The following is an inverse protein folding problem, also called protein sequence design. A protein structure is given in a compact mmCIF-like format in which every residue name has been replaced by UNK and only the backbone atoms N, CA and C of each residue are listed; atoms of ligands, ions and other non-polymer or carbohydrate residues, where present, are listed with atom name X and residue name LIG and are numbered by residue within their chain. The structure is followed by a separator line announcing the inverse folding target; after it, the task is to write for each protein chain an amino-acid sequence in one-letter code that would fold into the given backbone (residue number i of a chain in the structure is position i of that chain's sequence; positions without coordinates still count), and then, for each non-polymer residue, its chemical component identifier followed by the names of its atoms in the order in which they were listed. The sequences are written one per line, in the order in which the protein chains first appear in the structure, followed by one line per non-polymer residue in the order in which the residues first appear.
data_IF_762984623613
#
_entry.id   IF_762984623613
#
_cell.length_a   1.000
_cell.length_b   1.000
_cell.length_c   1.000
_cell.angle_alpha   90.00
_cell.angle_beta   90.00
_cell.angle_gamma   90.00
#
_symmetry.space_group_name_H-M   'P 1'
#
loop_
_entity.id
_entity.type
_entity.pdbx_description
1 polymer ?
#
# COMPACT_ATOMS: atom_id res chain seq x y z
N UNK A 1 28.99 -1.45 -22.24
CA UNK A 1 28.01 -0.41 -21.81
C UNK A 1 28.66 -0.43 -20.64
N UNK A 2 29.16 1.51 -20.11
CA UNK A 2 29.49 2.13 -18.91
C UNK A 2 28.16 1.91 -18.24
N UNK A 3 28.35 1.49 -16.87
CA UNK A 3 27.49 1.60 -15.26
C UNK A 3 27.07 2.84 -15.22
N UNK A 4 26.08 3.39 -15.56
CA UNK A 4 25.02 4.55 -15.16
C UNK A 4 24.99 4.32 -13.78
N UNK A 5 25.54 4.97 -12.93
CA UNK A 5 25.17 4.86 -11.70
C UNK A 5 23.75 5.68 -11.77
N UNK A 6 22.37 5.35 -11.74
CA UNK A 6 21.02 6.40 -11.42
C UNK A 6 20.81 6.19 -9.87
N UNK A 7 21.15 7.57 -9.53
CA UNK A 7 21.07 8.10 -8.31
C UNK A 7 19.08 8.28 -8.27
N UNK A 8 18.46 8.12 -7.62
CA UNK A 8 17.26 8.17 -7.07
C UNK A 8 16.79 8.96 -6.06
N UNK A 9 16.32 10.25 -6.66
CA UNK A 9 16.28 11.16 -5.52
C UNK A 9 14.29 11.06 -4.92
N UNK A 10 15.10 10.51 -3.51
CA UNK A 10 13.87 10.22 -2.50
C UNK A 10 13.08 11.02 -1.91
N UNK A 11 11.62 10.92 -1.77
CA UNK A 11 11.11 11.66 -1.44
C UNK A 11 11.23 12.37 0.45
N UNK A 12 11.35 13.83 0.64
CA UNK A 12 11.99 14.16 2.12
C UNK A 12 10.53 14.18 2.92
N UNK A 13 9.61 14.34 2.34
CA UNK A 13 7.88 14.75 2.96
C UNK A 13 6.98 13.50 2.66
N UNK A 14 6.59 13.70 3.43
CA UNK A 14 5.30 12.26 3.41
C UNK A 14 3.74 12.50 2.20
N UNK A 15 4.05 13.96 1.92
CA UNK A 15 3.13 14.44 0.63
C UNK A 15 4.05 14.22 -0.49
N UNK A 16 5.28 14.11 -0.59
CA UNK A 16 6.24 13.90 -1.77
C UNK A 16 6.03 12.40 -1.87
N UNK A 17 6.06 11.60 -1.13
CA UNK A 17 6.09 9.89 -0.55
C UNK A 17 4.70 9.69 -1.09
N UNK A 18 3.95 10.25 -0.63
CA UNK A 18 2.31 9.96 -1.41
C UNK A 18 1.97 10.28 -3.07
N UNK A 19 2.56 11.39 -3.52
CA UNK A 19 2.63 12.14 -5.09
C UNK A 19 3.53 10.65 -5.67
N UNK A 20 4.86 10.61 -5.30
CA UNK A 20 5.63 9.70 -6.10
C UNK A 20 4.57 7.96 -6.26
N UNK A 21 4.42 7.65 -5.42
CA UNK A 21 3.49 6.01 -5.00
C UNK A 21 2.07 6.44 -5.80
N UNK A 22 1.33 7.45 -5.77
CA UNK A 22 -0.15 7.81 -6.69
C UNK A 22 0.36 8.04 -8.14
N UNK A 23 1.45 8.38 -8.49
CA UNK A 23 1.83 8.85 -9.80
C UNK A 23 2.49 7.30 -10.44
N UNK A 24 3.31 6.38 -10.11
CA UNK A 24 3.32 4.85 -10.06
C UNK A 24 2.45 4.49 -10.39
N UNK A 25 0.88 4.34 -9.43
CA UNK A 25 0.21 3.29 -9.20
C UNK A 25 -0.69 4.06 -10.89
N UNK A 26 -0.81 5.18 -10.68
CA UNK A 26 -1.12 5.29 -12.32
C UNK A 26 -0.80 5.23 -13.21
N UNK A 27 0.65 5.20 -12.95
CA UNK A 27 1.40 4.93 -14.80
C UNK A 27 0.98 3.05 -14.88
N UNK A 28 1.03 2.40 -13.96
CA UNK A 28 0.92 0.25 -13.84
C UNK A 28 -0.50 0.64 -14.44
N UNK A 29 -1.53 1.74 -14.21
CA UNK A 29 -2.90 0.96 -14.14
C UNK A 29 -2.82 1.18 -15.86
N UNK A 30 -2.41 2.58 -16.37
CA UNK A 30 -2.58 3.03 -17.67
C UNK A 30 -2.15 2.14 -18.72
N UNK A 31 -0.92 1.58 -18.02
CA UNK A 31 -0.16 0.81 -19.19
C UNK A 31 -0.52 -0.17 -19.17
N UNK A 32 -1.63 -0.57 -18.71
CA UNK A 32 -2.31 -2.23 -18.44
C UNK A 32 -1.34 -2.99 -18.25
N UNK A 33 -0.30 -2.97 -17.65
CA UNK A 33 1.27 -3.92 -17.31
C UNK A 33 0.13 -5.05 -16.69
N UNK A 34 -1.00 -4.77 -15.42
CA UNK A 34 -1.72 -5.68 -14.62
C UNK A 34 -2.68 -6.79 -15.68
N UNK A 35 -2.97 -6.55 -16.45
CA UNK A 35 -3.67 -7.39 -17.80
C UNK A 35 -2.90 -8.15 -18.59
N UNK A 36 -1.34 -7.58 -18.88
CA UNK A 36 -0.51 -8.28 -19.73
C UNK A 36 0.75 -8.10 -19.22
N UNK A 37 1.29 -9.08 -17.77
CA UNK A 37 2.13 -9.01 -17.52
C UNK A 37 3.18 -9.55 -18.12
N UNK A 38 3.92 -8.91 -19.18
CA UNK A 38 5.20 -9.87 -19.99
C UNK A 38 6.56 -9.62 -18.57
N UNK A 39 6.45 -9.13 -17.76
CA UNK A 39 7.54 -9.91 -16.70
C UNK A 39 6.47 -10.72 -15.66
N UNK A 40 5.75 -11.04 -15.62
CA UNK A 40 5.06 -12.59 -15.05
C UNK A 40 3.88 -12.13 -13.78
N UNK A 41 2.80 -12.97 -13.91
CA UNK A 41 1.86 -12.49 -13.36
C UNK A 41 2.15 -11.97 -11.39
N UNK A 42 3.07 -11.97 -11.14
CA UNK A 42 3.57 -12.34 -9.11
C UNK A 42 3.64 -11.57 -8.82
N UNK A 43 3.88 -9.90 -9.11
CA UNK A 43 4.43 -9.46 -8.48
C UNK A 43 3.68 -7.59 -7.95
N UNK A 44 2.75 -6.73 -8.75
CA UNK A 44 2.42 -5.62 -9.17
C UNK A 44 0.72 -5.67 -8.84
N UNK A 45 -0.02 -6.82 -9.25
CA UNK A 45 -1.11 -6.92 -9.93
C UNK A 45 -2.26 -7.35 -8.44
N UNK A 46 -1.66 -8.53 -8.21
CA UNK A 46 -2.01 -9.31 -7.05
C UNK A 46 -1.86 -8.01 -5.85
N UNK A 47 -0.79 -7.49 -5.36
CA UNK A 47 -0.66 -6.56 -4.23
C UNK A 47 -1.98 -5.30 -4.53
N UNK A 48 -1.88 -4.71 -5.78
CA UNK A 48 -3.04 -3.53 -5.78
C UNK A 48 -4.16 -3.99 -5.40
N UNK A 49 -4.77 -5.34 -6.03
CA UNK A 49 -6.05 -5.85 -5.77
C UNK A 49 -6.15 -6.27 -4.45
N UNK A 50 -5.22 -6.56 -3.72
CA UNK A 50 -5.42 -7.17 -1.97
C UNK A 50 -5.55 -5.89 -1.04
N UNK A 51 -4.83 -4.70 -1.60
CA UNK A 51 -4.83 -3.85 -0.72
C UNK A 51 -6.53 -3.02 -0.90
N UNK A 52 -7.06 -3.59 -1.96
CA UNK A 52 -8.42 -3.05 -2.03
C UNK A 52 -9.19 -4.14 -1.23
N UNK A 53 -8.99 -5.71 -1.45
CA UNK A 53 -9.30 -6.40 -0.99
C UNK A 53 -9.81 -5.94 1.07
N UNK A 54 -8.20 -5.95 1.79
CA UNK A 54 -8.22 -5.12 2.49
C UNK A 54 -9.01 -4.21 3.51
N UNK A 55 -8.67 -3.19 2.11
CA UNK A 55 -9.98 -1.75 2.98
C UNK A 55 -11.46 -2.41 2.54
N UNK A 56 -11.58 -3.34 1.90
CA UNK A 56 -13.00 -3.48 1.68
C UNK A 56 -13.71 -4.49 2.24
N UNK A 57 -13.05 -5.28 2.85
CA UNK A 57 -13.14 -6.27 4.48
C UNK A 57 -13.35 -5.34 5.37
N UNK A 58 -12.39 -4.48 5.87
CA UNK A 58 -12.03 -3.61 7.07
C UNK A 58 -13.51 -2.65 7.07
N UNK A 59 -13.97 -2.47 6.37
CA UNK A 59 -15.17 -1.74 5.77
C UNK A 59 -16.47 -2.25 5.93
N UNK A 60 -16.36 -3.32 5.54
CA UNK A 60 -17.87 -4.58 5.88
C UNK A 60 -17.28 -4.94 7.14
N UNK A 61 -16.54 -5.33 7.61
CA UNK A 61 -15.94 -5.94 9.10
C UNK A 61 -17.01 -4.17 9.87
N UNK A 62 -16.66 -3.05 9.59
CA UNK A 62 -16.55 -1.90 10.24
C UNK A 62 -18.69 -1.73 9.98
N UNK A 63 -19.03 -1.86 9.04
CA UNK A 63 -20.00 -1.69 8.43
C UNK A 63 -21.80 -2.72 9.58
N UNK A 64 -20.81 -4.07 9.19
CA UNK A 64 -22.22 -4.87 9.76
C UNK A 64 -21.66 -5.07 11.38
N UNK A 65 -20.72 -4.65 12.04
CA UNK A 65 -20.58 -4.62 13.57
C UNK A 65 -21.32 -3.65 14.06
N UNK A 66 -22.11 -2.88 13.23
CA UNK A 66 -23.06 -1.98 14.23
C UNK A 66 -24.31 -2.79 13.97
N UNK A 67 -24.42 -3.72 13.96
CA UNK A 67 -25.60 -4.76 13.73
C UNK A 67 -24.74 -6.23 14.49
N UNK A 68 -23.62 -6.84 14.64
CA UNK A 68 -22.82 -7.30 15.31
C UNK A 68 -21.82 -6.99 16.16
N UNK A 69 -22.02 -6.58 17.10
CA UNK A 69 -20.51 -6.23 18.08
C UNK A 69 -19.11 -6.82 18.17
N UNK A 70 -19.51 -8.18 18.18
CA UNK A 70 -18.43 -9.40 18.43
C UNK A 70 -17.03 -8.86 16.63
N UNK A 71 -17.95 -8.55 15.74
CA UNK A 71 -17.08 -8.25 14.44
C UNK A 71 -16.51 -6.84 14.60
N UNK A 72 -16.35 -6.05 15.65
CA UNK A 72 -15.20 -4.93 16.04
C UNK A 72 -14.33 -5.71 16.69
N UNK A 73 -14.92 -6.75 17.44
CA UNK A 73 -13.15 -7.20 17.66
C UNK A 73 -12.56 -7.71 16.64
N UNK A 74 -12.69 -8.42 15.74
CA UNK A 74 -12.19 -8.64 14.65
C UNK A 74 -11.77 -8.05 13.61
N UNK A 75 -12.17 -6.43 13.55
CA UNK A 75 -11.72 -5.53 12.91
C UNK A 75 -10.53 -4.97 13.44
N UNK A 76 -10.75 -4.60 15.18
CA UNK A 76 -9.64 -4.10 16.07
C UNK A 76 -8.82 -4.83 15.82
N UNK A 77 -8.56 -6.72 16.33
CA UNK A 77 -7.72 -7.74 15.92
C UNK A 77 -6.72 -7.46 14.41
N UNK A 78 -7.81 -7.86 13.35
CA UNK A 78 -6.90 -7.22 12.21
C UNK A 78 -6.76 -6.23 11.84
N UNK A 79 -6.55 -4.87 12.56
CA UNK A 79 -5.85 -3.34 12.27
C UNK A 79 -4.53 -3.52 13.34
N UNK A 80 -4.58 -4.23 14.54
CA UNK A 80 -3.53 -4.29 15.44
C UNK A 80 -2.48 -5.45 14.13
N UNK A 81 -2.83 -6.42 13.99
CA UNK A 81 -1.85 -7.44 13.06
C UNK A 81 -1.23 -6.41 11.77
N UNK A 82 -2.62 -5.52 11.32
CA UNK A 82 -1.67 -4.96 9.96
C UNK A 82 -0.91 -3.83 10.39
N UNK A 83 -0.97 -3.33 11.41
CA UNK A 83 -0.25 -2.38 12.06
C UNK A 83 1.08 -2.80 12.55
N UNK A 84 1.01 -3.68 13.22
CA UNK A 84 2.37 -4.95 13.87
C UNK A 84 3.11 -5.48 12.57
N UNK A 85 2.45 -5.67 10.95
CA UNK A 85 2.93 -6.10 9.85
C UNK A 85 3.60 -5.01 9.30
N UNK A 86 3.23 -3.71 9.06
CA UNK A 86 3.93 -2.72 8.46
C UNK A 86 5.01 -2.15 9.78
N UNK A 87 4.95 -2.48 11.15
CA UNK A 87 5.97 -1.95 12.01
C UNK A 87 7.14 -3.28 11.72
N UNK A 88 6.97 -4.51 11.83
CA UNK A 88 7.93 -5.47 11.50
C UNK A 88 8.65 -5.31 10.44
N UNK A 89 7.86 -5.10 9.18
CA UNK A 89 8.79 -4.96 8.24
C UNK A 89 9.98 -3.91 8.12
N UNK A 90 9.70 -2.32 8.42
CA UNK A 90 10.51 -1.32 8.58
C UNK A 90 11.73 -1.94 9.58
N UNK A 91 11.35 -2.64 11.03
CA UNK A 91 12.03 -3.38 12.13
C UNK A 91 13.38 -3.87 11.54
N UNK A 92 13.06 -4.80 10.67
CA UNK A 92 14.16 -5.95 10.05
C UNK A 92 14.82 -4.99 8.99
N UNK A 93 14.58 -3.69 8.65
CA UNK A 93 15.49 -3.38 7.53
C UNK A 93 16.49 -2.12 8.80
N UNK A 94 15.50 -1.46 9.31
CA UNK A 94 16.13 -0.26 10.16
C UNK A 94 16.75 -0.41 11.80
N UNK A 95 16.06 -1.00 12.50
CA UNK A 95 16.39 -1.64 13.24
C UNK A 95 16.22 -0.52 14.51
N UNK A 96 16.08 1.15 14.08
CA UNK A 96 15.70 1.97 14.93
C UNK A 96 14.36 2.34 15.28
N UNK A 97 14.27 2.50 16.35
CA UNK A 97 12.45 2.86 17.06
C UNK A 97 11.91 4.38 16.87
N UNK A 98 12.81 5.18 16.15
CA UNK A 98 12.03 6.04 15.51
C UNK A 98 11.56 6.04 14.09
N UNK A 99 12.32 5.46 13.08
CA UNK A 99 11.97 4.88 12.34
C UNK A 99 10.92 3.84 12.45
N UNK A 100 10.87 2.97 12.99
CA UNK A 100 9.68 1.65 13.06
C UNK A 100 8.31 2.38 12.94
N UNK A 101 7.97 3.35 13.62
CA UNK A 101 7.02 4.18 14.14
C UNK A 101 6.72 4.86 13.00
N UNK A 102 7.26 5.31 12.17
CA UNK A 102 6.80 5.84 10.73
C UNK A 102 6.19 4.40 9.65
N UNK A 103 6.21 3.23 9.96
CA UNK A 103 5.93 2.04 9.52
C UNK A 103 4.41 2.10 9.31
N UNK A 104 3.67 2.27 10.01
CA UNK A 104 2.31 2.22 9.83
C UNK A 104 1.62 3.23 9.24
N UNK A 105 2.21 4.61 9.37
CA UNK A 105 2.20 5.78 9.20
C UNK A 105 2.35 5.65 7.12
N UNK A 106 3.64 4.88 6.63
CA UNK A 106 3.44 4.97 5.35
C UNK A 106 2.86 4.05 4.94
N UNK A 107 2.60 2.97 5.49
CA UNK A 107 1.76 1.61 5.00
C UNK A 107 0.38 2.16 4.46
N UNK A 108 -0.14 3.26 5.29
CA UNK A 108 -1.98 3.64 5.09
C UNK A 108 -1.46 4.97 4.16
N UNK A 109 -0.27 5.05 4.23
CA UNK A 109 -0.33 6.44 3.01
C UNK A 109 0.00 5.90 1.79
N UNK A 110 1.06 5.02 1.95
CA UNK A 110 1.07 4.08 0.74
C UNK A 110 0.08 3.29 -0.31
N UNK A 111 -1.12 3.08 0.65
CA UNK A 111 -1.46 1.83 0.31
C UNK A 111 -3.07 3.12 -0.43
N UNK A 112 -3.27 4.29 0.60
CA UNK A 112 -4.11 4.87 -0.60
C UNK A 112 -3.70 5.81 -1.60
N UNK A 113 -2.47 5.84 -1.73
CA UNK A 113 -1.43 6.48 -2.87
C UNK A 113 -2.26 5.55 -4.30
N UNK A 114 -1.52 4.02 -3.90
CA UNK A 114 -2.25 3.04 -4.69
C UNK A 114 -3.24 2.72 -5.22
N UNK A 115 -4.40 2.64 -4.00
CA UNK A 115 -5.80 2.81 -4.45
C UNK A 115 -5.91 4.25 -5.45
N UNK A 116 -5.29 5.41 -4.64
CA UNK A 116 -6.88 6.36 -5.58
C UNK A 116 -5.57 6.53 -6.92
N UNK A 117 -4.44 6.55 -7.20
CA UNK A 117 -3.75 6.28 -8.28
C UNK A 117 -3.67 5.55 -9.42
N UNK A 118 -4.07 3.87 -9.06
CA UNK A 118 -5.00 2.84 -9.40
C UNK A 118 -6.17 3.09 -10.26
N UNK A 119 -6.69 3.49 -9.38
CA UNK A 119 -7.92 3.79 -10.07
C UNK A 119 -8.63 5.16 -10.90
N UNK A 120 -7.43 6.19 -10.79
CA UNK A 120 -7.19 7.17 -11.80
C UNK A 120 -6.70 6.96 -13.03
N UNK A 121 -5.77 5.42 -13.04
CA UNK A 121 -5.12 4.85 -14.27
C UNK A 121 -5.76 3.97 -14.71
N UNK A 122 -7.19 3.51 -14.36
CA UNK A 122 -8.30 2.99 -14.96
C UNK A 122 -8.84 3.42 -15.89
N UNK A 123 -9.41 5.00 -15.51
CA UNK A 123 -10.58 5.36 -15.92
C UNK A 123 -10.13 6.61 -17.17
N UNK A 124 -8.42 6.61 -16.59
CA UNK A 124 -7.98 7.57 -17.51
C UNK A 124 -6.83 6.89 -18.88
#
# INVERSE_FOLDING_TARGET
MKNALVEWGMPETLREFMRKIYNYAKGDAKTKIWLFPEKGFASHNIRALSIFGRYLFGLFLLFFSLQNPQLLYFLIFGFLLYAFWAFRKVYLEYRELQVLLWGPVLQITSDFAVMSGFFKGIIS
#
